data_IF_966478298872
#
_entry.id   IF_966478298872
#
_cell.length_a   1.000
_cell.length_b   1.000
_cell.length_c   1.000
_cell.angle_alpha   90.00
_cell.angle_beta   90.00
_cell.angle_gamma   90.00
#
_symmetry.space_group_name_H-M   'P 1'
#
loop_
_entity.id
_entity.type
_entity.pdbx_description
1 polymer ?
#
# COMPACT_ATOMS: atom_id res chain seq x y z
N UNK A 1 -14.19 21.44 21.20
CA UNK A 1 -14.76 21.66 20.08
C UNK A 1 -14.39 21.46 18.79
N UNK A 2 -15.60 21.21 18.03
CA UNK A 2 -15.32 21.45 16.58
C UNK A 2 -15.10 23.02 15.88
N UNK A 3 -13.88 22.63 15.16
CA UNK A 3 -13.03 23.91 14.24
C UNK A 3 -14.59 24.57 12.48
N UNK A 4 -15.08 23.89 12.79
CA UNK A 4 -15.98 23.76 11.45
C UNK A 4 -17.45 23.71 11.82
N UNK A 5 -18.42 24.66 11.50
CA UNK A 5 -20.22 24.14 11.88
C UNK A 5 -20.43 23.05 10.95
N UNK A 6 -19.89 23.05 9.71
CA UNK A 6 -20.39 22.18 8.91
C UNK A 6 -20.66 20.49 9.06
N UNK A 7 -21.75 19.87 8.86
CA UNK A 7 -22.18 18.50 8.98
C UNK A 7 -22.42 18.16 7.66
N UNK A 8 -22.33 16.64 7.66
CA UNK A 8 -22.63 15.60 6.42
C UNK A 8 -23.20 14.56 6.85
N UNK A 9 -24.37 14.57 5.66
CA UNK A 9 -24.72 12.79 6.13
C UNK A 9 -24.13 11.67 4.94
N UNK A 10 -23.53 10.98 5.66
CA UNK A 10 -22.79 9.62 5.26
C UNK A 10 -23.64 8.56 4.13
N UNK A 11 -23.26 8.07 3.21
CA UNK A 11 -23.92 6.82 2.83
C UNK A 11 -22.63 5.86 2.26
N UNK A 12 -23.65 4.60 2.27
CA UNK A 12 -23.12 3.44 1.52
C UNK A 12 -22.35 3.25 0.10
N UNK A 13 -22.06 2.70 -0.48
CA UNK A 13 -21.81 2.86 -1.71
C UNK A 13 -23.14 1.97 -2.41
N UNK A 14 -23.85 1.90 -1.89
CA UNK A 14 -25.24 1.56 -2.31
C UNK A 14 -26.63 2.69 -2.33
N UNK A 15 -26.21 3.82 -1.88
CA UNK A 15 -26.75 4.63 -1.72
C UNK A 15 -27.57 4.92 -0.90
N UNK A 16 -27.37 3.89 0.22
CA UNK A 16 -28.18 3.71 1.51
C UNK A 16 -27.66 4.63 2.40
N UNK A 17 -28.21 5.58 3.32
CA UNK A 17 -28.15 6.55 4.30
C UNK A 17 -27.87 5.44 5.77
N UNK A 18 -26.55 5.73 6.28
CA UNK A 18 -25.60 5.60 7.41
C UNK A 18 -25.66 5.95 8.16
N UNK A 19 -25.10 7.15 8.54
CA UNK A 19 -25.47 8.03 9.64
C UNK A 19 -25.82 9.88 8.60
N UNK A 20 -26.93 10.38 10.00
CA UNK A 20 -27.18 11.93 9.34
C UNK A 20 -26.14 12.97 10.46
N UNK A 21 -26.06 13.89 10.03
CA UNK A 21 -25.64 15.62 10.14
C UNK A 21 -24.16 15.17 10.92
N UNK A 22 -23.50 14.80 10.56
CA UNK A 22 -22.19 13.94 10.93
C UNK A 22 -21.43 15.29 10.56
N UNK A 23 -20.47 15.72 12.19
CA UNK A 23 -19.77 17.12 11.80
C UNK A 23 -18.53 16.66 10.97
N UNK A 24 -18.25 17.20 9.89
CA UNK A 24 -17.77 17.36 9.14
C UNK A 24 -15.48 16.84 9.62
N UNK A 25 -15.40 17.46 10.75
CA UNK A 25 -14.43 16.64 10.73
C UNK A 25 -14.17 15.66 11.34
N UNK A 26 -14.95 14.77 11.64
CA UNK A 26 -14.43 13.32 12.24
C UNK A 26 -14.43 12.35 10.67
N UNK A 27 -14.42 13.08 9.32
CA UNK A 27 -13.68 12.84 8.37
C UNK A 27 -12.28 13.20 7.94
N UNK A 28 -11.90 13.95 9.10
CA UNK A 28 -10.41 14.32 9.03
C UNK A 28 -10.03 13.10 9.00
N UNK A 29 -8.53 13.18 8.30
CA UNK A 29 -7.40 12.46 8.15
C UNK A 29 -6.80 12.25 9.55
N UNK A 30 -6.74 13.41 10.37
CA UNK A 30 -6.32 13.98 11.55
C UNK A 30 -6.94 13.20 12.77
N UNK A 31 -7.97 13.21 12.29
CA UNK A 31 -9.51 12.66 13.42
C UNK A 31 -9.74 11.11 13.09
N UNK A 32 -10.12 10.77 12.13
CA UNK A 32 -10.71 9.55 11.62
C UNK A 32 -10.18 8.55 11.88
N UNK A 33 -10.29 7.24 12.79
CA UNK A 33 -9.09 6.23 13.25
C UNK A 33 -9.05 5.30 11.35
N UNK A 34 -10.09 5.05 11.26
CA UNK A 34 -10.09 4.21 9.82
C UNK A 34 -9.42 4.91 8.82
N UNK A 35 -8.92 6.00 8.46
CA UNK A 35 -8.22 6.35 7.59
C UNK A 35 -6.40 6.44 8.52
N UNK A 36 -6.49 6.38 9.53
CA UNK A 36 -5.15 6.66 10.03
C UNK A 36 -4.59 4.84 9.64
N UNK A 37 -5.49 3.99 9.94
CA UNK A 37 -5.10 2.93 9.52
C UNK A 37 -5.29 2.45 8.48
N UNK A 38 -5.94 2.65 7.53
CA UNK A 38 -5.77 3.10 6.13
C UNK A 38 -4.17 3.17 5.78
N UNK A 39 -3.63 4.07 6.12
CA UNK A 39 -2.44 4.76 5.95
C UNK A 39 -1.50 4.44 6.28
N UNK A 40 -1.14 3.93 7.77
CA UNK A 40 -0.42 3.07 8.71
C UNK A 40 -0.43 1.76 7.77
N UNK A 41 -1.60 0.95 7.31
CA UNK A 41 -1.53 -0.14 6.41
C UNK A 41 -0.95 -0.29 5.16
N UNK A 42 -0.68 0.81 4.54
CA UNK A 42 -0.61 0.76 3.31
C UNK A 42 0.93 0.99 3.34
N UNK A 43 1.58 2.00 4.44
CA UNK A 43 2.88 2.26 4.90
C UNK A 43 3.73 1.13 5.20
N UNK A 44 2.84 0.26 5.86
CA UNK A 44 3.60 -0.91 6.33
C UNK A 44 3.08 -2.12 6.10
N UNK A 45 2.68 -2.77 4.53
CA UNK A 45 2.34 -3.54 3.95
C UNK A 45 3.23 -3.82 3.08
N UNK A 46 3.62 -4.89 2.50
CA UNK A 46 4.37 -5.35 1.15
C UNK A 46 4.08 -6.85 0.65
N UNK A 47 4.05 -7.03 -0.58
CA UNK A 47 3.55 -8.38 -1.40
C UNK A 47 5.24 -8.58 -1.61
N UNK A 48 5.46 -10.12 -1.07
CA UNK A 48 6.63 -10.84 -1.87
C UNK A 48 6.17 -11.86 -2.25
N UNK A 49 6.65 -12.26 -3.34
CA UNK A 49 6.55 -12.98 -4.53
C UNK A 49 7.30 -14.39 -4.60
N UNK A 50 7.14 -15.19 -3.44
CA UNK A 50 7.95 -16.14 -3.11
C UNK A 50 8.61 -17.05 -4.48
N UNK A 51 7.07 -17.15 -5.45
CA UNK A 51 7.48 -17.96 -7.18
C UNK A 51 8.29 -17.55 -8.08
N UNK A 52 8.20 -15.80 -7.60
CA UNK A 52 9.18 -15.01 -8.94
C UNK A 52 10.71 -15.50 -8.21
N UNK A 53 10.78 -15.19 -7.04
CA UNK A 53 12.34 -15.69 -6.28
C UNK A 53 13.11 -16.95 -6.82
N UNK A 54 11.84 -18.16 -6.51
CA UNK A 54 12.32 -18.91 -6.78
C UNK A 54 12.64 -19.34 -8.06
N UNK A 55 12.10 -18.82 -9.07
CA UNK A 55 12.12 -18.70 -10.67
C UNK A 55 13.68 -17.74 -10.71
N UNK A 56 13.53 -16.69 -10.39
CA UNK A 56 14.58 -15.85 -10.69
C UNK A 56 15.64 -16.46 -10.37
N UNK A 57 16.18 -17.40 -9.28
CA UNK A 57 17.12 -18.37 -8.58
C UNK A 57 17.50 -19.30 -9.56
N UNK A 58 16.37 -20.23 -9.80
CA UNK A 58 16.57 -21.25 -10.64
C UNK A 58 17.02 -20.85 -12.36
N UNK A 59 17.24 -19.59 -12.55
CA UNK A 59 17.17 -19.24 -14.29
C UNK A 59 18.38 -18.10 -14.12
N UNK A 60 19.35 -17.47 -13.29
CA UNK A 60 20.00 -16.97 -12.57
C UNK A 60 19.61 -15.54 -13.23
N UNK A 61 18.34 -15.39 -13.18
CA UNK A 61 17.70 -13.80 -14.08
C UNK A 61 17.47 -13.23 -12.79
N UNK A 62 18.38 -12.27 -12.74
CA UNK A 62 18.75 -11.21 -11.27
C UNK A 62 18.88 -9.49 -11.65
N UNK A 63 18.78 -8.72 -10.91
CA UNK A 63 18.94 -7.50 -11.18
C UNK A 63 18.68 -6.38 -12.48
N UNK A 64 17.07 -7.03 -12.48
CA UNK A 64 16.76 -6.29 -13.74
C UNK A 64 16.10 -7.04 -15.08
N UNK A 65 15.21 -6.30 -16.16
CA UNK A 65 15.13 -6.84 -17.50
C UNK A 65 16.08 -7.32 -18.40
N UNK A 66 15.99 -8.61 -18.69
CA UNK A 66 16.80 -9.23 -19.83
C UNK A 66 18.52 -9.27 -19.32
N UNK A 67 18.29 -9.24 -17.59
CA UNK A 67 19.77 -9.41 -16.99
C UNK A 67 19.78 -11.02 -16.57
N UNK A 68 20.87 -11.81 -16.51
CA UNK A 68 21.26 -12.90 -16.69
C UNK A 68 22.66 -13.70 -15.98
N UNK A 69 23.14 -13.92 -14.85
CA UNK A 69 24.53 -14.52 -14.52
C UNK A 69 24.53 -16.19 -15.06
N UNK A 70 24.88 -16.00 -15.72
CA UNK A 70 25.35 -17.67 -15.83
C UNK A 70 26.37 -18.46 -15.45
N UNK A 71 26.17 -19.73 -14.82
CA UNK A 71 26.80 -20.15 -13.80
C UNK A 71 26.35 -19.98 -12.37
N UNK A 72 25.25 -18.96 -12.11
CA UNK A 72 24.55 -18.55 -10.86
C UNK A 72 22.93 -19.18 -10.56
N UNK A 73 22.70 -20.27 -11.57
CA UNK A 73 21.93 -21.08 -10.86
C UNK A 73 21.81 -22.10 -9.75
N UNK A 74 20.61 -21.68 -9.01
CA UNK A 74 20.33 -22.21 -7.68
C UNK A 74 18.78 -23.05 -7.60
N UNK A 75 18.85 -24.12 -7.76
CA UNK A 75 17.40 -24.81 -7.92
C UNK A 75 17.04 -25.43 -6.56
N UNK A 76 16.45 -24.27 -5.79
CA UNK A 76 15.57 -24.32 -4.81
C UNK A 76 14.22 -24.65 -4.78
N UNK A 77 13.18 -25.21 -3.58
CA UNK A 77 12.22 -25.39 -3.67
C UNK A 77 11.49 -24.53 -2.47
N UNK A 78 11.60 -23.06 -2.94
CA UNK A 78 11.08 -22.13 -1.90
C UNK A 78 9.86 -22.27 -1.91
N UNK A 79 9.20 -22.41 -2.52
CA UNK A 79 7.56 -22.33 -2.34
C UNK A 79 7.35 -23.88 -2.06
N UNK A 80 7.58 -24.94 -2.11
CA UNK A 80 7.54 -26.05 -1.19
C UNK A 80 7.92 -25.81 0.54
N UNK A 81 8.84 -25.03 0.68
CA UNK A 81 9.13 -24.78 2.22
C UNK A 81 8.80 -23.57 2.65
N UNK A 82 7.29 -22.79 1.56
CA UNK A 82 6.93 -21.54 2.36
C UNK A 82 6.59 -21.33 3.58
N UNK A 83 6.08 -22.36 4.70
CA UNK A 83 5.48 -22.18 5.61
C UNK A 83 6.60 -22.10 6.56
N UNK A 84 7.50 -22.90 6.33
CA UNK A 84 8.98 -23.09 7.16
C UNK A 84 9.45 -21.46 7.00
N UNK A 85 9.57 -20.90 5.38
CA UNK A 85 10.51 -19.55 5.65
C UNK A 85 9.59 -18.51 5.92
N UNK A 86 8.44 -18.64 5.60
CA UNK A 86 7.39 -17.40 6.35
C UNK A 86 7.50 -17.38 8.07
N UNK A 87 7.34 -18.35 8.43
CA UNK A 87 7.86 -18.51 9.82
C UNK A 87 8.94 -17.61 10.40
N UNK A 88 9.84 -18.36 9.80
CA UNK A 88 11.23 -17.69 10.32
C UNK A 88 11.49 -16.73 9.53
N UNK A 89 10.68 -16.04 8.87
CA UNK A 89 10.69 -14.92 8.33
C UNK A 89 10.14 -13.40 9.87
N UNK A 90 8.75 -14.62 9.88
CA UNK A 90 8.03 -13.81 10.68
C UNK A 90 8.96 -13.39 12.30
N UNK A 91 9.29 -14.16 12.61
CA UNK A 91 10.24 -14.13 13.64
C UNK A 91 11.40 -13.22 13.80
N UNK A 92 11.96 -12.84 12.67
CA UNK A 92 12.96 -11.51 12.27
C UNK A 92 12.21 -10.57 12.33
N UNK A 93 11.08 -10.40 11.62
CA UNK A 93 10.20 -9.31 11.26
C UNK A 93 9.59 -8.95 12.45
N UNK A 94 9.04 -9.56 13.83
CA UNK A 94 8.52 -8.83 15.00
C UNK A 94 9.28 -8.13 15.70
N UNK A 95 8.60 -7.12 16.66
CA UNK A 95 9.69 -7.19 18.07
C UNK A 95 9.69 -7.81 18.71
N UNK A 96 8.23 -8.22 19.22
CA UNK A 96 7.95 -9.03 20.33
C UNK A 96 6.81 -9.93 19.74
N UNK A 97 6.41 -11.14 20.95
CA UNK A 97 5.21 -12.35 20.54
C UNK A 97 3.80 -11.29 20.70
N UNK A 98 3.53 -11.58 19.97
CA UNK A 98 1.85 -11.03 20.07
C UNK A 98 1.54 -9.71 19.48
N UNK A 99 2.85 -8.90 18.26
CA UNK A 99 2.60 -7.86 18.30
C UNK A 99 1.94 -7.57 16.40
N UNK A 100 1.59 -6.64 16.45
CA UNK A 100 0.97 -6.07 15.04
C UNK A 100 1.54 -7.05 13.72
N UNK A 101 2.70 -7.52 13.89
CA UNK A 101 3.04 -8.20 12.30
C UNK A 101 2.07 -9.28 11.97
N UNK A 102 1.89 -9.11 10.88
CA UNK A 102 1.22 -10.11 10.02
C UNK A 102 1.88 -10.88 8.99
N UNK A 103 1.99 -12.17 8.70
CA UNK A 103 2.83 -12.73 7.19
C UNK A 103 1.82 -13.79 7.36
N UNK A 104 0.88 -13.65 6.14
CA UNK A 104 -0.12 -14.74 5.41
C UNK A 104 0.70 -15.32 4.35
N UNK A 105 0.36 -16.45 4.17
CA UNK A 105 1.03 -16.69 2.47
C UNK A 105 -0.47 -16.78 1.88
N UNK A 106 -0.17 -16.48 0.56
CA UNK A 106 -1.27 -16.59 -0.57
C UNK A 106 -1.26 -17.43 -1.47
N UNK A 107 -2.07 -17.96 -2.24
CA UNK A 107 -2.06 -18.95 -3.14
C UNK A 107 -1.61 -19.93 -3.27
N UNK A 108 -1.36 -20.68 -2.09
CA UNK A 108 -0.57 -22.19 -1.77
C UNK A 108 0.89 -21.72 -1.61
N UNK A 109 0.71 -21.01 -0.68
CA UNK A 109 2.56 -20.38 -0.25
C UNK A 109 3.46 -19.68 -2.23
N UNK A 110 2.95 -19.51 -3.03
CA UNK A 110 3.08 -18.99 -4.08
C UNK A 110 3.57 -17.19 -3.59
N UNK A 111 2.95 -16.77 -2.55
CA UNK A 111 3.05 -14.87 -2.33
C UNK A 111 2.83 -15.00 -1.15
N UNK A 112 3.04 -13.96 -0.40
CA UNK A 112 3.02 -13.74 1.18
C UNK A 112 3.09 -12.10 1.26
N UNK A 113 2.02 -12.15 1.91
CA UNK A 113 1.13 -10.42 2.79
C UNK A 113 2.72 -10.62 3.52
N UNK A 114 3.07 -9.53 3.85
CA UNK A 114 3.44 -9.34 5.14
C UNK A 114 3.31 -7.72 5.42
N UNK A 115 3.35 -7.76 7.04
CA UNK A 115 2.58 -6.61 7.67
C UNK A 115 3.84 -6.15 8.85
N UNK A 116 4.61 -5.58 8.49
CA UNK A 116 5.71 -5.33 9.42
C UNK A 116 4.74 -4.72 10.91
N UNK A 117 5.29 -4.88 12.38
CA UNK A 117 4.75 -4.17 13.31
C UNK A 117 4.74 -2.39 13.55
N UNK A 118 3.87 -1.88 13.85
CA UNK A 118 3.44 -0.62 13.94
C UNK A 118 4.93 0.22 14.65
N UNK A 119 5.12 -0.46 16.07
CA UNK A 119 6.90 -0.22 16.64
C UNK A 119 8.02 0.41 15.95
N UNK A 120 8.05 -0.55 14.69
CA UNK A 120 9.28 -0.43 14.02
C UNK A 120 8.81 1.38 13.06
N UNK A 121 7.67 1.71 12.74
CA UNK A 121 7.55 3.26 12.49
C UNK A 121 7.37 4.16 13.33
N UNK A 122 7.36 3.90 14.44
CA UNK A 122 7.18 4.83 15.62
C UNK A 122 8.75 4.85 15.96
N UNK A 123 9.55 4.33 15.23
CA UNK A 123 11.78 4.55 16.22
C UNK A 123 11.51 5.04 14.56
N UNK A 124 10.62 4.79 13.47
CA UNK A 124 11.65 5.46 12.29
C UNK A 124 11.14 6.58 11.76
N UNK A 125 11.55 7.19 10.95
CA UNK A 125 11.84 8.93 10.02
C UNK A 125 10.54 8.66 8.97
N UNK A 126 10.59 7.03 7.68
CA UNK A 126 9.86 7.29 6.90
C UNK A 126 9.43 6.07 6.92
N UNK A 127 9.05 5.02 5.62
CA UNK A 127 8.68 3.91 5.18
C UNK A 127 8.95 3.08 4.66
N UNK A 128 10.49 2.95 4.34
CA UNK A 128 11.27 2.53 3.48
C UNK A 128 11.73 0.71 4.81
N UNK A 129 11.35 1.18 5.85
CA UNK A 129 12.09 0.05 6.63
C UNK A 129 10.46 -1.06 6.12
N UNK A 130 9.93 -1.22 6.12
CA UNK A 130 8.52 -2.35 5.39
C UNK A 130 9.15 -3.11 4.40
N UNK A 131 10.06 -2.19 3.45
CA UNK A 131 10.61 -3.16 2.52
C UNK A 131 11.85 -3.97 2.81
N UNK A 132 12.67 -3.10 3.08
CA UNK A 132 13.92 -3.36 3.99
C UNK A 132 14.14 -4.59 5.20
N UNK A 133 13.16 -4.22 5.78
CA UNK A 133 12.82 -5.32 7.20
C UNK A 133 12.64 -6.56 6.58
N UNK A 134 11.81 -6.63 5.88
CA UNK A 134 10.79 -7.75 5.00
C UNK A 134 11.97 -8.39 4.34
N UNK A 135 12.83 -7.89 3.65
CA UNK A 135 13.87 -7.92 2.32
C UNK A 135 14.64 -9.12 3.03
N UNK A 136 15.28 -7.59 4.19
CA UNK A 136 16.39 -9.28 5.09
C UNK A 136 15.86 -10.25 5.37
N UNK A 137 14.61 -10.18 6.47
CA UNK A 137 13.69 -11.72 7.25
C UNK A 137 13.59 -12.70 6.22
N UNK A 138 13.57 -12.38 4.83
CA UNK A 138 13.25 -13.72 3.88
C UNK A 138 14.54 -13.75 3.20
N UNK A 139 15.13 -12.93 3.38
CA UNK A 139 16.64 -13.20 2.61
C UNK A 139 17.11 -14.31 3.64
N UNK A 140 17.27 -14.03 4.50
CA UNK A 140 17.90 -15.11 5.51
C UNK A 140 16.87 -16.36 5.79
N UNK A 141 15.38 -16.08 6.21
CA UNK A 141 14.96 -17.00 6.01
C UNK A 141 15.33 -18.00 4.81
N UNK A 142 14.94 -17.88 3.84
CA UNK A 142 15.73 -18.41 2.68
C UNK A 142 17.08 -18.97 2.74
N UNK A 143 18.14 -18.30 2.64
CA UNK A 143 19.19 -18.92 2.99
C UNK A 143 19.62 -20.21 4.39
N UNK A 144 18.67 -19.68 5.33
CA UNK A 144 18.69 -20.46 6.15
C UNK A 144 17.72 -21.88 6.00
N UNK A 145 16.83 -22.10 5.68
CA UNK A 145 15.62 -23.21 5.62
C UNK A 145 16.40 -23.97 4.23
N UNK A 146 16.52 -23.58 2.99
CA UNK A 146 17.68 -24.13 1.95
C UNK A 146 18.67 -24.28 2.01
N UNK A 147 19.42 -24.34 3.18
CA UNK A 147 21.05 -24.37 3.33
C UNK A 147 21.78 -23.76 2.24
N UNK A 148 21.49 -22.82 1.91
CA UNK A 148 21.98 -21.85 0.57
C UNK A 148 23.86 -21.67 1.39
N UNK A 149 24.64 -22.07 0.88
CA UNK A 149 26.05 -21.90 0.94
C UNK A 149 26.42 -20.01 1.14
N UNK A 150 27.42 -20.02 1.93
CA UNK A 150 28.49 -17.94 1.99
C UNK A 150 28.66 -17.70 0.54
N UNK A 151 29.07 -18.93 -0.53
CA UNK A 151 29.30 -17.87 -1.95
C UNK A 151 28.19 -17.72 -2.59
N UNK A 152 26.87 -18.43 -2.19
CA UNK A 152 25.75 -18.30 -3.60
C UNK A 152 24.43 -17.47 -2.40
N UNK A 153 24.45 -16.98 -0.86
CA UNK A 153 24.04 -15.83 -0.54
C UNK A 153 23.57 -15.13 -1.16
N UNK A 154 24.67 -14.16 -1.63
CA UNK A 154 24.12 -12.99 -2.61
C UNK A 154 23.59 -13.37 -3.89
N UNK A 155 22.61 -14.23 -4.55
CA UNK A 155 22.26 -14.49 -5.01
C UNK A 155 20.65 -14.66 -4.77
N UNK A 156 20.05 -14.91 -3.57
CA UNK A 156 19.16 -14.51 -2.78
C UNK A 156 18.59 -13.29 -2.78
N UNK A 157 20.05 -12.43 -2.14
CA UNK A 157 19.81 -11.19 -1.76
C UNK A 157 19.26 -10.75 -3.52
N UNK A 158 19.78 -10.93 -4.26
CA UNK A 158 19.32 -10.05 -5.94
C UNK A 158 18.47 -10.18 -6.20
N UNK A 159 17.72 -11.99 -6.03
CA UNK A 159 16.34 -12.40 -6.61
C UNK A 159 15.09 -11.81 -5.53
N UNK A 160 15.48 -11.33 -4.46
CA UNK A 160 14.14 -10.41 -3.40
C UNK A 160 14.62 -9.19 -3.50
N UNK A 161 15.79 -8.71 -3.98
CA UNK A 161 15.85 -7.12 -3.57
C UNK A 161 16.38 -6.62 -4.89
N UNK A 162 16.60 -7.41 -6.15
CA UNK A 162 17.44 -6.84 -7.27
C UNK A 162 18.13 -5.93 -6.92
N UNK A 163 18.82 -4.82 -7.91
CA UNK A 163 20.01 -4.54 -8.49
C UNK A 163 20.60 -3.47 -7.15
N UNK A 164 19.52 -3.09 -5.97
CA UNK A 164 20.07 -2.45 -5.34
C UNK A 164 21.75 -2.95 -4.50
N UNK A 165 22.45 -1.89 -3.95
CA UNK A 165 22.61 -0.58 -3.84
C UNK A 165 22.89 0.08 -5.21
N UNK A 166 23.38 -0.62 -6.35
CA UNK A 166 23.98 -0.40 -7.52
C UNK A 166 23.15 0.75 -8.02
N UNK A 167 21.98 0.24 -8.14
CA UNK A 167 20.58 0.92 -8.37
C UNK A 167 19.63 1.34 -7.35
N UNK A 168 19.05 3.23 -7.45
CA UNK A 168 18.11 4.10 -6.17
C UNK A 168 17.12 3.04 -5.97
N UNK A 169 16.46 2.19 -7.21
CA UNK A 169 15.36 1.17 -7.02
C UNK A 169 15.44 0.23 -6.70
N UNK A 170 14.62 -1.02 -6.32
CA UNK A 170 14.70 -2.02 -5.78
C UNK A 170 14.59 -3.10 -7.23
N UNK A 171 15.13 -2.51 -8.08
CA UNK A 171 15.28 -3.00 -9.98
C UNK A 171 15.40 -4.15 -9.49
N UNK A 172 14.16 -5.32 -10.66
CA UNK A 172 13.98 -6.35 -10.66
C UNK A 172 13.88 -7.48 -9.60
N UNK A 173 13.73 -6.66 -8.30
CA UNK A 173 12.96 -6.75 -7.14
C UNK A 173 12.42 -8.03 -7.00
N UNK A 174 11.66 -8.97 -6.00
CA UNK A 174 10.49 -9.54 -6.04
C UNK A 174 9.62 -9.18 -4.91
N UNK A 175 9.89 -8.21 -4.38
CA UNK A 175 9.24 -7.42 -3.43
C UNK A 175 7.89 -6.38 -4.10
N UNK A 176 7.05 -6.04 -3.76
CA UNK A 176 6.10 -4.35 -3.98
C UNK A 176 5.42 -4.18 -2.97
N UNK A 177 5.00 -2.92 -3.17
CA UNK A 177 4.44 -1.95 -2.18
C UNK A 177 3.53 -1.06 -3.14
N UNK A 178 2.49 -0.88 -2.49
CA UNK A 178 1.61 0.17 -3.02
C UNK A 178 2.55 1.93 -3.25
N UNK A 179 3.32 2.07 -1.97
CA UNK A 179 4.27 3.36 -2.09
C UNK A 179 5.55 3.05 -2.84
N UNK A 180 5.91 4.23 -2.97
CA UNK A 180 7.55 3.68 -3.85
C UNK A 180 8.49 4.23 -2.77
N UNK A 181 9.94 4.42 -3.31
CA UNK A 181 11.12 4.84 -2.65
C UNK A 181 10.98 6.44 -2.21
N UNK A 182 11.11 7.25 -1.26
CA UNK A 182 11.32 8.13 -0.96
C UNK A 182 12.14 9.35 -1.76
N UNK A 183 12.79 8.96 -2.35
CA UNK A 183 14.18 9.53 -3.74
C UNK A 183 13.53 9.46 -4.59
N UNK A 184 12.40 9.47 -5.36
CA UNK A 184 11.28 9.35 -6.14
C UNK A 184 10.03 10.51 -6.08
N UNK A 185 10.05 11.19 -4.89
CA UNK A 185 9.04 12.04 -4.53
C UNK A 185 9.53 13.19 -5.34
N UNK A 186 8.45 13.53 -5.90
CA UNK A 186 8.54 14.93 -6.66
C UNK A 186 8.45 16.34 -5.52
N UNK A 187 7.86 16.18 -4.17
CA UNK A 187 7.95 17.14 -3.23
C UNK A 187 8.15 16.49 -2.10
N UNK A 188 8.76 17.04 -1.04
CA UNK A 188 8.34 16.85 0.38
C UNK A 188 6.58 16.91 1.04
N UNK A 189 6.50 15.66 1.58
CA UNK A 189 5.16 15.15 1.50
C UNK A 189 4.30 14.55 0.69
N UNK A 190 5.10 14.04 -0.46
CA UNK A 190 4.31 13.60 -1.51
C UNK A 190 4.17 11.45 -1.77
N UNK A 191 4.57 11.05 -0.48
CA UNK A 191 4.59 9.89 -0.39
C UNK A 191 3.30 8.93 -0.97
N UNK A 192 2.09 9.55 -0.09
CA UNK A 192 1.12 9.07 -0.09
C UNK A 192 0.55 9.23 -1.58
N UNK A 193 1.18 9.83 -2.67
CA UNK A 193 0.21 10.40 -4.14
C UNK A 193 1.43 9.84 -5.18
N UNK A 194 2.86 9.17 -4.57
CA UNK A 194 3.30 8.47 -5.65
C UNK A 194 2.92 6.50 -5.57
N UNK A 195 1.64 6.45 -6.09
CA UNK A 195 0.64 5.13 -5.82
C UNK A 195 -0.23 5.44 -6.86
N UNK A 196 0.80 4.00 -8.11
CA UNK A 196 -0.67 3.76 -9.16
C UNK A 196 -1.49 3.74 -9.18
N UNK A 197 -2.52 4.76 -9.98
CA UNK A 197 -4.02 4.40 -10.00
C UNK A 197 -4.57 3.13 -10.04
N UNK A 198 -3.78 2.00 -10.74
CA UNK A 198 -3.76 0.37 -11.18
C UNK A 198 -3.97 -0.25 -9.90
N UNK A 199 -3.00 0.34 -8.84
CA UNK A 199 -2.83 -0.50 -7.50
C UNK A 199 -3.90 0.21 -6.97
N UNK A 200 -4.84 1.20 -6.99
CA UNK A 200 -6.06 1.63 -6.34
C UNK A 200 -7.11 0.71 -6.74
N UNK A 201 -7.26 0.72 -7.87
CA UNK A 201 -7.91 0.18 -8.77
C UNK A 201 -8.20 -1.28 -8.75
N UNK A 202 -7.17 -2.05 -8.31
CA UNK A 202 -6.92 -3.62 -8.18
C UNK A 202 -6.93 -3.60 -6.69
N UNK A 203 -6.85 -2.83 -5.57
CA UNK A 203 -7.29 -3.11 -3.90
C UNK A 203 -8.29 -2.89 -3.87
N UNK A 204 -9.55 -2.49 -4.60
CA UNK A 204 -10.76 -1.91 -4.08
C UNK A 204 -11.51 -3.29 -5.34
N UNK A 205 -10.80 -3.99 -5.69
CA UNK A 205 -11.63 -5.12 -6.54
C UNK A 205 -12.10 -4.40 -7.89
N UNK A 206 -11.82 -3.31 -8.74
CA UNK A 206 -12.87 -2.28 -9.52
C UNK A 206 -14.13 -2.00 -8.81
N UNK A 207 -14.17 -2.14 -7.75
CA UNK A 207 -15.19 -1.34 -7.19
C UNK A 207 -15.49 0.52 -7.17
N UNK A 208 -16.11 0.72 -8.74
CA UNK A 208 -15.59 2.23 -8.39
C UNK A 208 -16.06 3.19 -7.21
N UNK A 209 -16.96 3.00 -6.60
CA UNK A 209 -17.42 4.06 -5.55
C UNK A 209 -16.15 3.73 -4.23
N UNK A 210 -15.47 2.75 -3.95
CA UNK A 210 -14.22 2.20 -3.14
C UNK A 210 -13.49 2.56 -3.44
N UNK A 211 -13.16 2.42 -5.24
CA UNK A 211 -11.98 3.12 -5.80
C UNK A 211 -11.65 4.61 -5.79
N UNK A 212 -12.90 5.35 -5.55
CA UNK A 212 -12.70 6.88 -5.68
C UNK A 212 -12.51 6.80 -3.87
N UNK A 213 -12.98 6.18 -3.51
CA UNK A 213 -13.12 6.91 -1.99
C UNK A 213 -11.81 6.51 -1.31
N UNK A 214 -10.77 5.72 -1.78
CA UNK A 214 -9.15 5.23 -1.18
C UNK A 214 -8.53 5.86 -1.96
N UNK A 215 -8.72 6.53 -3.42
CA UNK A 215 -7.69 7.45 -4.12
C UNK A 215 -7.69 8.73 -3.34
N UNK A 216 -9.25 9.02 -3.14
CA UNK A 216 -9.55 10.74 -2.09
C UNK A 216 -9.21 10.80 -0.78
N UNK A 217 -9.30 9.62 -0.11
CA UNK A 217 -8.81 9.09 1.12
C UNK A 217 -6.85 9.74 1.08
N UNK A 218 -6.30 8.78 0.10
CA UNK A 218 -5.39 8.94 0.07
C UNK A 218 -3.94 10.27 -0.64
N UNK A 219 -4.80 10.93 -1.56
CA UNK A 219 -4.56 12.40 -2.01
C UNK A 219 -4.95 13.45 -0.94
N UNK A 220 -6.14 13.30 -0.33
CA UNK A 220 -6.56 14.16 0.37
C UNK A 220 -5.39 14.47 2.11
N UNK A 221 -5.41 12.63 2.05
CA UNK A 221 -4.36 12.34 3.63
C UNK A 221 -2.95 13.41 2.95
N UNK A 222 -2.92 13.22 2.02
CA UNK A 222 -1.14 13.72 1.77
C UNK A 222 -1.28 15.18 1.60
N UNK A 223 -2.66 15.90 1.08
CA UNK A 223 -2.57 17.49 1.42
C UNK A 223 -2.31 18.04 3.28
N UNK A 224 -2.55 16.73 4.03
CA UNK A 224 -2.37 17.62 5.22
C UNK A 224 -0.81 16.99 5.46
N UNK A 225 0.40 16.02 4.76
CA UNK A 225 1.21 15.99 5.38
C UNK A 225 1.79 17.04 4.45
N UNK A 226 1.61 17.86 3.09
CA UNK A 226 2.31 19.03 2.51
C UNK A 226 2.24 19.82 2.96
N UNK A 227 1.17 20.19 3.86
CA UNK A 227 1.00 21.26 4.64
C UNK A 227 -0.45 22.09 3.80
N UNK A 228 -0.97 21.80 2.84
CA UNK A 228 -1.67 22.44 1.28
C UNK A 228 -3.06 22.13 2.78
N UNK A 229 -3.62 21.30 3.27
CA UNK A 229 -4.84 21.51 4.09
C UNK A 229 -4.40 21.97 5.80
N UNK A 230 -3.85 23.00 5.50
CA UNK A 230 -3.57 23.91 6.91
C UNK A 230 -4.18 25.48 7.27
N UNK A 231 -4.83 25.40 7.86
CA UNK A 231 -5.14 27.06 8.32
C UNK A 231 -6.40 27.54 7.37
N UNK A 232 -6.37 28.80 6.56
CA UNK A 232 -7.47 28.40 5.44
C UNK A 232 -7.88 27.73 4.59
N UNK A 233 -7.32 26.73 4.16
CA UNK A 233 -7.75 25.75 2.84
C UNK A 233 -8.07 24.56 3.49
N UNK A 234 -7.43 24.14 5.29
CA UNK A 234 -8.41 22.86 6.02
C UNK A 234 -9.45 22.73 5.61
N UNK A 235 -10.46 23.32 5.62
CA UNK A 235 -12.08 23.13 5.06
C UNK A 235 -12.20 23.04 4.10
N UNK A 236 -11.87 23.58 2.65
CA UNK A 236 -11.79 23.11 1.60
C UNK A 236 -11.53 21.92 1.31
N UNK A 237 -10.29 21.20 1.61
CA UNK A 237 -9.71 19.66 1.93
C UNK A 237 -10.87 18.51 2.18
N UNK A 238 -11.38 19.17 3.48
CA UNK A 238 -12.26 18.37 4.05
C UNK A 238 -13.62 18.10 3.31
N UNK A 239 -14.29 19.45 3.00
CA UNK A 239 -15.15 19.01 2.08
C UNK A 239 -15.21 18.79 0.62
N UNK A 240 -13.92 19.10 -0.48
CA UNK A 240 -13.51 17.89 -1.13
C UNK A 240 -13.54 16.20 -0.95
N UNK A 241 -13.08 16.44 0.38
CA UNK A 241 -12.91 14.74 0.85
C UNK A 241 -14.34 13.89 0.96
N UNK A 242 -15.16 14.61 1.75
CA UNK A 242 -16.50 14.19 1.95
C UNK A 242 -17.43 14.49 0.74
N UNK A 243 -17.72 15.11 0.34
CA UNK A 243 -18.43 15.59 -0.98
C UNK A 243 -17.93 14.19 -2.74
N UNK A 244 -16.82 14.78 -3.22
CA UNK A 244 -16.03 13.78 -3.95
C UNK A 244 -15.85 12.78 -3.64
N UNK A 245 -14.97 11.68 -2.46
CA UNK A 245 -14.43 10.84 -1.99
C UNK A 245 -15.31 9.83 -1.30
N UNK A 246 -16.44 10.40 -0.41
CA UNK A 246 -17.39 10.10 0.65
C UNK A 246 -18.63 9.59 0.18
N UNK A 247 -18.80 10.36 -0.62
CA UNK A 247 -20.30 10.60 -1.24
C UNK A 247 -21.45 11.14 -0.30
N UNK A 248 -20.89 12.18 0.06
CA UNK A 248 -20.88 13.12 1.39
C UNK A 248 -22.79 13.28 0.46
N UNK A 249 -24.37 13.26 1.75
CA UNK A 249 -25.17 13.88 1.52
C UNK A 249 -25.79 13.38 -0.02
N UNK A 250 -25.47 12.11 -0.09
CA UNK A 250 -25.41 10.92 -1.23
C UNK A 250 -25.29 11.89 -2.69
N UNK A 251 -24.65 12.77 -2.89
CA UNK A 251 -24.52 13.89 -4.32
C UNK A 251 -23.85 13.01 -5.15
N UNK A 252 -22.75 12.14 -4.84
CA UNK A 252 -22.34 12.10 -6.18
C UNK A 252 -23.00 10.76 -7.12
N UNK A 253 -23.89 9.90 -6.15
CA UNK A 253 -24.72 8.92 -6.13
C UNK A 253 -25.60 9.00 -6.65
N UNK A 254 -26.16 10.37 -6.46
CA UNK A 254 -27.86 11.06 -6.50
C UNK A 254 -27.70 11.20 -8.41
N UNK A 255 -26.56 12.23 -8.34
CA UNK A 255 -25.83 12.56 -9.98
C UNK A 255 -25.98 11.59 -10.86
N UNK A 256 -25.27 10.15 -10.61
CA UNK A 256 -25.16 9.56 -11.78
C UNK A 256 -26.43 8.78 -11.96
N UNK A 257 -27.60 8.89 -10.53
CA UNK A 257 -28.36 7.91 -10.56
C UNK A 257 -29.57 8.63 -11.94
N UNK A 258 -29.72 10.14 -11.91
CA UNK A 258 -30.18 11.09 -12.44
C UNK A 258 -29.82 11.09 -13.93
N UNK A 259 -28.60 11.32 -14.17
CA UNK A 259 -27.57 11.02 -15.45
C UNK A 259 -27.36 10.07 -16.07
N UNK A 260 -27.41 9.03 -15.11
CA UNK A 260 -26.63 7.21 -15.75
C UNK A 260 -26.88 6.67 -16.93
N UNK A 261 -28.63 7.19 -17.90
CA UNK A 261 -29.46 6.29 -18.79
C UNK A 261 -29.05 7.13 -19.81
N UNK A 262 -28.99 8.59 -19.99
CA UNK A 262 -28.86 8.82 -21.00
C UNK A 262 -28.13 10.41 -21.25
N UNK A 263 -27.68 10.34 -19.99
CA UNK A 263 -27.21 11.87 -19.40
C UNK A 263 -25.24 12.08 -20.40
N UNK A 264 -25.17 13.37 -20.40
CA UNK A 264 -23.44 13.70 -20.92
C UNK A 264 -22.80 14.33 -19.48
N UNK A 265 -21.34 14.78 -19.79
CA UNK A 265 -20.96 15.78 -19.25
C UNK A 265 -21.89 16.68 -18.86
N UNK A 266 -22.20 17.47 -19.71
CA UNK A 266 -22.53 18.80 -19.96
C UNK A 266 -24.81 18.60 -18.92
N UNK A 267 -25.23 17.66 -19.09
CA UNK A 267 -26.16 17.50 -17.83
C UNK A 267 -26.10 17.35 -16.56
N UNK A 268 -24.89 16.86 -16.22
CA UNK A 268 -24.20 16.68 -14.81
C UNK A 268 -23.84 17.74 -14.46
N UNK A 269 -23.11 18.70 -14.89
CA UNK A 269 -23.23 19.97 -15.11
C UNK A 269 -24.27 20.42 -14.48
N UNK A 270 -25.78 21.16 -15.47
CA UNK A 270 -26.92 21.38 -14.99
C UNK A 270 -27.34 20.51 -13.84
N UNK A 271 -27.20 19.27 -13.18
CA UNK A 271 -28.05 18.95 -12.28
C UNK A 271 -27.19 19.39 -11.26
N UNK A 272 -25.80 19.89 -10.85
CA UNK A 272 -25.04 20.32 -9.85
C UNK A 272 -25.46 21.45 -9.32
#
# INVERSE_FOLDING_TARGET
MAKFEDKVDLYDDRGNLVEAEVPIEALSPLRNPAIKAIVQGIKRTVAVNLEGTENALKAAKVGGPACKILGRELDLDIVGNAEAIAAKAKEMIQVEEGDTTNVELLGGGKRVLVQIPHTRFEAAAEYSATSLVTANAFIQAIIDVCDVNMYDANMVKAAILGRYPQSVEYMGGNLATMLDIPQKLEGPGYALRNIMVNHVVATTLKNTMQTAALSSILEQSAMFEMGDAVGAFERMHLLGLAYQGMNADNMVFDLVKENGAEGTVGSVIESM
#
